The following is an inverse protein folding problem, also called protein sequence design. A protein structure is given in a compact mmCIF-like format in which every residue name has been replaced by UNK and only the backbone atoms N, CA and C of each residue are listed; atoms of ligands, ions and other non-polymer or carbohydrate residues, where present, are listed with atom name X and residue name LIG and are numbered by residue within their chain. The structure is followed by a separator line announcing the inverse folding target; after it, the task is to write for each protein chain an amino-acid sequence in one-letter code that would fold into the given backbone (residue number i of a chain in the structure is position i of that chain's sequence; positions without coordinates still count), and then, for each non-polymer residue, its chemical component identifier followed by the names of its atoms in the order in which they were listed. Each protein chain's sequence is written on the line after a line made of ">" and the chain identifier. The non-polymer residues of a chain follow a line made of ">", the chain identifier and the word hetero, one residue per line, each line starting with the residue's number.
data_IF_643429007236
#
_entry.id   IF_643429007236
#
_cell.length_a   1.000
_cell.length_b   1.000
_cell.length_c   1.000
_cell.angle_alpha   90.00
_cell.angle_beta   90.00
_cell.angle_gamma   90.00
#
_symmetry.space_group_name_H-M   'P 1'
#
loop_
_entity.id
_entity.type
_entity.pdbx_description
1 polymer ?
#
# COMPACT_ATOMS: atom_id res chain seq x y z
N UNK A 1 -30.95 -10.51 -14.64
CA UNK A 1 -31.44 -10.73 -16.09
C UNK A 1 -33.13 -10.74 -15.59
N UNK A 2 -34.06 -11.31 -14.55
CA UNK A 2 -35.26 -11.77 -15.20
C UNK A 2 -36.33 -10.25 -14.80
N UNK A 3 -35.74 -9.46 -13.80
CA UNK A 3 -36.33 -8.49 -13.98
C UNK A 3 -36.27 -7.66 -14.74
N UNK A 4 -35.14 -7.32 -15.56
CA UNK A 4 -34.48 -6.53 -16.53
C UNK A 4 -35.10 -6.98 -17.91
N UNK A 5 -35.38 -8.10 -17.90
CA UNK A 5 -35.99 -8.58 -19.34
C UNK A 5 -37.33 -8.44 -19.20
N UNK A 6 -38.37 -8.65 -17.92
CA UNK A 6 -39.67 -8.46 -17.52
C UNK A 6 -40.00 -6.67 -17.92
N UNK A 7 -39.08 -6.02 -17.65
CA UNK A 7 -39.33 -4.36 -17.60
C UNK A 7 -38.75 -3.77 -18.99
N UNK A 8 -38.21 -4.58 -19.72
CA UNK A 8 -38.05 -4.47 -20.68
C UNK A 8 -38.93 -4.68 -22.04
N UNK A 9 -39.48 -6.23 -21.73
CA UNK A 9 -41.21 -6.29 -22.79
C UNK A 9 -42.48 -5.40 -22.49
N UNK A 10 -42.01 -5.00 -20.85
CA UNK A 10 -43.24 -3.80 -20.65
C UNK A 10 -43.42 -2.57 -21.24
N UNK A 11 -41.99 -2.25 -21.36
CA UNK A 11 -41.56 -0.61 -21.72
C UNK A 11 -41.49 -0.65 -23.33
N UNK A 12 -41.21 -2.07 -23.85
CA UNK A 12 -41.70 -2.32 -25.45
C UNK A 12 -43.04 -2.22 -25.92
N UNK A 13 -43.93 -2.64 -25.24
CA UNK A 13 -45.62 -2.99 -25.52
C UNK A 13 -46.06 -1.72 -24.71
N UNK A 14 -45.56 -0.70 -24.11
CA UNK A 14 -46.12 1.04 -23.78
C UNK A 14 -45.36 1.59 -24.81
N UNK A 15 -44.67 1.41 -25.61
CA UNK A 15 -44.18 2.32 -26.62
C UNK A 15 -44.80 1.67 -27.85
N UNK A 16 -44.71 0.44 -28.12
CA UNK A 16 -45.60 0.23 -29.23
C UNK A 16 -47.24 0.58 -29.19
N UNK A 17 -47.92 0.61 -28.05
CA UNK A 17 -49.54 0.59 -27.69
C UNK A 17 -49.54 2.10 -27.61
N UNK A 18 -48.91 2.72 -27.36
CA UNK A 18 -48.85 4.60 -27.12
C UNK A 18 -48.29 5.36 -27.82
N UNK A 19 -47.09 5.04 -27.89
CA UNK A 19 -45.98 5.77 -29.14
C UNK A 19 -45.59 5.46 -30.56
N UNK A 20 -46.38 4.68 -30.78
CA UNK A 20 -46.01 3.49 -32.40
C UNK A 20 -44.65 3.20 -32.89
N UNK A 21 -44.65 2.99 -33.45
CA UNK A 21 -43.47 2.25 -34.29
C UNK A 21 -42.08 2.54 -34.26
N UNK A 22 -42.05 3.95 -34.78
CA UNK A 22 -41.05 4.66 -34.43
C UNK A 22 -41.11 6.49 -34.61
N UNK A 23 -40.43 7.09 -34.08
CA UNK A 23 -40.75 8.50 -33.89
C UNK A 23 -40.55 9.82 -32.79
N UNK A 24 -40.80 10.84 -32.50
CA UNK A 24 -40.77 11.73 -31.98
C UNK A 24 -42.21 11.47 -29.93
N UNK A 25 -43.06 10.87 -30.59
CA UNK A 25 -43.94 10.02 -29.52
C UNK A 25 -43.30 8.41 -29.00
N UNK A 26 -42.78 8.05 -29.38
CA UNK A 26 -42.30 6.65 -28.77
C UNK A 26 -41.08 7.09 -28.09
N UNK A 27 -40.22 7.99 -28.27
CA UNK A 27 -39.60 8.68 -27.38
C UNK A 27 -39.91 8.91 -26.56
N UNK A 28 -40.77 9.89 -26.33
CA UNK A 28 -41.70 10.47 -24.83
C UNK A 28 -42.45 9.71 -24.52
N UNK A 29 -43.08 8.49 -24.97
CA UNK A 29 -43.70 7.37 -24.10
C UNK A 29 -42.12 7.08 -23.43
N UNK A 30 -41.31 6.22 -23.88
CA UNK A 30 -40.03 5.55 -22.95
C UNK A 30 -39.83 6.64 -21.91
N UNK A 31 -39.30 8.04 -22.14
CA UNK A 31 -39.00 8.80 -20.86
C UNK A 31 -40.35 8.58 -19.97
N UNK A 32 -41.70 8.70 -20.44
CA UNK A 32 -42.75 8.99 -19.31
C UNK A 32 -42.63 7.44 -18.35
N UNK A 33 -42.41 6.64 -19.16
CA UNK A 33 -42.14 5.04 -18.58
C UNK A 33 -41.23 5.31 -17.76
N UNK A 34 -39.92 5.15 -17.64
CA UNK A 34 -38.60 5.90 -16.51
C UNK A 34 -39.48 6.64 -15.42
N UNK A 35 -40.06 7.44 -15.80
CA UNK A 35 -40.93 8.46 -14.72
C UNK A 35 -41.47 7.22 -13.84
N UNK A 36 -42.35 7.23 -14.42
CA UNK A 36 -43.68 6.04 -13.67
C UNK A 36 -42.93 4.63 -13.22
N UNK A 37 -41.39 4.44 -13.88
CA UNK A 37 -40.91 3.63 -12.89
C UNK A 37 -39.84 3.68 -11.54
N UNK A 38 -39.80 5.23 -11.63
CA UNK A 38 -39.08 6.04 -10.92
C UNK A 38 -39.91 5.98 -9.48
N UNK A 39 -40.98 6.73 -9.97
CA UNK A 39 -42.40 6.98 -8.65
C UNK A 39 -42.79 5.62 -8.13
N UNK A 40 -43.11 4.54 -9.06
CA UNK A 40 -43.68 3.56 -8.17
C UNK A 40 -42.29 2.78 -7.12
N UNK A 41 -41.40 2.61 -7.46
CA UNK A 41 -40.13 2.24 -7.07
C UNK A 41 -40.25 3.29 -5.65
N UNK A 42 -40.27 4.65 -5.49
CA UNK A 42 -39.72 5.53 -4.43
C UNK A 42 -40.72 5.49 -3.44
N UNK A 43 -42.30 4.98 -4.25
CA UNK A 43 -43.44 5.21 -3.28
C UNK A 43 -43.54 4.21 -2.40
N UNK A 44 -43.19 3.01 -3.03
CA UNK A 44 -42.87 1.50 -2.23
C UNK A 44 -42.03 1.67 -1.32
N UNK A 45 -41.10 2.29 -1.58
CA UNK A 45 -39.95 2.72 -0.56
C UNK A 45 -40.38 3.52 0.43
N UNK A 46 -40.65 4.80 0.50
CA UNK A 46 -41.47 5.58 1.62
C UNK A 46 -42.29 5.12 2.31
N UNK A 47 -43.15 3.86 1.64
CA UNK A 47 -44.29 3.31 2.43
C UNK A 47 -44.02 2.50 3.45
N UNK A 48 -42.71 1.65 2.91
CA UNK A 48 -41.89 0.98 4.11
C UNK A 48 -42.15 -0.33 3.47
N UNK A 49 -42.36 -0.47 2.49
CA UNK A 49 -42.47 -1.93 1.41
C UNK A 49 -41.35 -2.10 1.18
N UNK A 50 -40.93 -3.51 0.88
CA UNK A 50 -39.95 -3.98 0.43
C UNK A 50 -39.12 -3.61 -0.67
N UNK A 51 -37.74 -3.33 -0.77
CA UNK A 51 -36.88 -3.28 -1.98
C UNK A 51 -37.22 -3.54 -2.99
N UNK A 52 -36.47 -3.30 -3.82
CA UNK A 52 -36.67 -4.14 -5.14
C UNK A 52 -36.06 -5.49 -5.45
N UNK A 53 -35.32 -6.17 -4.35
CA UNK A 53 -34.36 -6.90 -3.61
C UNK A 53 -35.09 -8.04 -2.68
N UNK A 54 -36.07 -7.08 -2.48
CA UNK A 54 -36.98 -7.98 -1.47
C UNK A 54 -36.52 -7.09 0.26
N UNK A 55 -35.78 -6.86 0.45
CA UNK A 55 -35.09 -6.06 1.96
C UNK A 55 -36.05 -4.86 2.00
N UNK A 56 -35.38 -4.77 3.44
CA UNK A 56 -36.00 -3.52 4.01
C UNK A 56 -35.21 -2.18 4.24
N UNK A 57 -35.50 -1.03 4.75
CA UNK A 57 -34.66 -0.09 4.37
C UNK A 57 -33.20 -0.35 4.96
N UNK A 58 -32.93 -1.20 6.22
CA UNK A 58 -31.65 -1.22 7.16
C UNK A 58 -31.04 -2.24 6.81
N UNK A 59 -31.16 -3.64 6.07
CA UNK A 59 -30.44 -5.01 5.94
C UNK A 59 -29.12 -4.52 5.32
N UNK A 60 -28.24 -4.71 5.29
CA UNK A 60 -27.12 -5.19 4.50
C UNK A 60 -27.01 -6.49 3.97
N UNK A 61 -26.78 -6.35 2.53
CA UNK A 61 -26.58 -7.48 1.84
C UNK A 61 -25.44 -8.80 2.29
N UNK A 62 -25.72 -10.34 1.82
CA UNK A 62 -24.91 -10.96 2.54
C UNK A 62 -23.41 -10.71 2.50
N UNK A 63 -22.63 -10.96 2.79
CA UNK A 63 -21.55 -10.64 2.95
C UNK A 63 -20.34 -12.25 2.83
N UNK A 64 -19.48 -12.12 1.68
CA UNK A 64 -18.48 -13.38 2.14
C UNK A 64 -16.94 -12.44 1.87
N UNK A 65 -16.14 -13.26 3.07
CA UNK A 65 -15.12 -12.46 2.78
C UNK A 65 -13.70 -13.52 2.72
N UNK A 66 -13.16 -13.76 2.02
CA UNK A 66 -11.70 -14.18 1.86
C UNK A 66 -10.11 -13.61 1.50
N UNK A 67 -8.97 -14.19 2.37
CA UNK A 67 -8.09 -13.47 2.21
C UNK A 67 -7.32 -14.83 1.93
N UNK A 68 -5.61 -14.11 1.24
CA UNK A 68 -4.57 -14.93 1.29
C UNK A 68 -5.10 -16.25 -0.37
N UNK A 69 -6.22 -15.64 -0.82
CA UNK A 69 -6.78 -16.30 -2.18
C UNK A 69 -5.35 -16.15 -3.07
N UNK A 70 -5.07 -15.62 -3.57
CA UNK A 70 -3.41 -15.44 -4.46
C UNK A 70 -2.37 -15.51 -4.00
N UNK A 71 -2.08 -16.98 -3.74
CA UNK A 71 -0.59 -17.75 -2.93
C UNK A 71 0.68 -16.90 -3.37
N UNK A 72 0.98 -15.98 -4.59
CA UNK A 72 2.09 -15.32 -4.91
C UNK A 72 1.42 -13.67 -4.73
N UNK A 73 0.56 -13.37 -4.41
CA UNK A 73 0.72 -11.83 -3.81
C UNK A 73 1.16 -11.81 -2.33
N UNK A 74 1.46 -10.51 -1.77
CA UNK A 74 2.24 -10.33 -0.45
C UNK A 74 0.98 -10.05 0.39
N UNK A 75 0.19 -9.73 -0.04
CA UNK A 75 -1.66 -9.69 0.71
C UNK A 75 -2.74 -10.04 -0.24
N UNK A 76 -3.72 -10.74 -0.26
CA UNK A 76 -4.85 -10.88 -1.00
C UNK A 76 -5.67 -10.73 -0.41
N UNK A 77 -7.09 -10.50 -1.04
CA UNK A 77 -8.44 -10.55 -0.56
C UNK A 77 -9.54 -10.85 -1.93
N UNK A 78 -10.81 -11.73 -1.57
CA UNK A 78 -11.83 -11.31 -2.04
C UNK A 78 -13.20 -11.01 -1.23
N UNK A 79 -13.31 -9.89 -1.29
CA UNK A 79 -14.53 -9.20 -0.47
C UNK A 79 -15.75 -9.22 -1.50
N UNK A 80 -16.83 -10.00 -1.05
CA UNK A 80 -18.13 -9.90 -1.61
C UNK A 80 -19.22 -9.49 -0.86
N UNK A 81 -20.49 -8.31 -1.37
CA UNK A 81 -21.42 -8.21 -0.64
C UNK A 81 -22.38 -7.88 -2.22
N UNK A 82 -23.18 -8.93 -1.51
CA UNK A 82 -24.65 -9.30 -2.72
C UNK A 82 -24.04 -9.83 -3.93
N UNK A 83 -24.13 -9.21 -4.99
CA UNK A 83 -23.19 -8.84 -6.03
C UNK A 83 -22.93 -7.88 -6.60
N UNK A 84 -21.64 -7.48 -5.36
CA UNK A 84 -20.72 -6.47 -5.53
C UNK A 84 -19.66 -7.16 -5.07
N UNK A 85 -18.87 -7.15 -5.94
CA UNK A 85 -17.71 -8.26 -5.74
C UNK A 85 -15.58 -7.75 -6.02
N UNK A 86 -15.32 -7.42 -5.12
CA UNK A 86 -13.70 -6.60 -5.17
C UNK A 86 -12.52 -8.25 -5.03
N UNK A 87 -12.02 -7.96 -5.58
CA UNK A 87 -10.47 -9.05 -5.58
C UNK A 87 -9.25 -8.03 -5.52
N UNK A 88 -8.80 -7.61 -4.60
CA UNK A 88 -7.64 -6.88 -3.61
C UNK A 88 -6.79 -6.99 -3.45
N UNK A 89 -5.75 -7.25 -3.74
CA UNK A 89 -4.13 -6.94 -3.74
C UNK A 89 -3.42 -6.39 -3.37
N UNK A 90 -2.50 -6.23 -2.24
CA UNK A 90 -1.29 -5.60 -1.82
C UNK A 90 -0.02 -6.06 -2.30
N UNK A 91 0.62 -4.83 -2.49
CA UNK A 91 2.18 -5.16 -3.34
C UNK A 91 2.98 -4.67 -2.35
N UNK A 92 3.91 -4.74 -1.80
CA UNK A 92 4.95 -4.34 -1.01
C UNK A 92 6.21 -4.46 -1.62
N UNK A 93 6.68 -2.88 -2.05
CA UNK A 93 8.25 -2.72 -2.25
C UNK A 93 9.04 -1.55 -1.36
N UNK A 94 10.36 -1.02 -2.26
CA UNK A 94 11.19 -0.61 -1.57
C UNK A 94 10.56 0.80 -1.48
N UNK A 95 11.06 1.87 -0.38
CA UNK A 95 10.70 3.31 -0.70
C UNK A 95 11.04 3.99 -1.97
N UNK A 96 12.11 3.46 -2.70
CA UNK A 96 12.33 3.62 -3.86
C UNK A 96 11.39 3.76 -5.23
N UNK A 97 10.29 2.90 -4.38
CA UNK A 97 8.81 2.71 -5.75
C UNK A 97 7.86 3.24 -5.44
N UNK A 98 7.55 4.34 -4.56
CA UNK A 98 7.05 5.06 -4.23
C UNK A 98 7.16 5.93 -5.56
N UNK A 99 5.64 6.72 -5.93
CA UNK A 99 5.06 7.09 -6.42
C UNK A 99 5.82 8.71 -6.69
N UNK A 100 6.92 9.27 -7.62
CA UNK A 100 6.79 10.33 -7.75
C UNK A 100 5.58 11.95 -8.46
N UNK A 101 5.40 12.05 -7.89
CA UNK A 101 4.14 13.26 -7.79
C UNK A 101 4.42 14.44 -8.36
N UNK A 102 4.90 14.98 -9.40
CA UNK A 102 4.88 16.42 -10.01
C UNK A 102 3.82 17.16 -10.24
N UNK A 103 4.14 17.91 -8.98
CA UNK A 103 2.83 18.54 -8.51
C UNK A 103 2.82 20.14 -8.87
N UNK A 104 2.34 21.42 -8.87
CA UNK A 104 2.39 22.78 -8.95
C UNK A 104 2.80 23.42 -7.96
N UNK A 105 3.32 22.36 -6.48
CA UNK A 105 3.52 22.91 -5.24
C UNK A 105 5.56 22.14 -5.18
N UNK A 106 5.83 21.22 -6.47
CA UNK A 106 7.24 20.49 -6.46
C UNK A 106 6.59 19.11 -6.49
N UNK A 107 7.70 18.38 -6.53
CA UNK A 107 8.07 16.90 -6.49
C UNK A 107 7.27 16.51 -4.66
N UNK A 108 5.87 15.55 -4.68
CA UNK A 108 6.10 14.63 -3.94
C UNK A 108 6.38 12.97 -4.07
N UNK A 109 6.69 12.48 -2.77
CA UNK A 109 6.60 10.71 -3.26
C UNK A 109 5.61 10.31 -2.49
N UNK A 110 4.67 10.24 -3.01
CA UNK A 110 3.70 8.79 -2.22
C UNK A 110 3.89 7.40 -2.60
N UNK A 111 4.25 7.08 -0.94
CA UNK A 111 4.29 5.56 -0.39
C UNK A 111 3.22 5.07 -0.57
N UNK A 112 1.73 5.56 -0.64
CA UNK A 112 0.72 4.57 -0.42
C UNK A 112 0.28 4.83 -2.06
N UNK A 113 -0.48 3.55 -2.81
CA UNK A 113 -0.94 3.84 -3.97
C UNK A 113 -2.37 2.96 -3.87
N UNK A 114 -3.08 3.97 -4.11
CA UNK A 114 -4.20 2.65 -4.44
C UNK A 114 -5.00 3.10 -5.33
N UNK A 115 -4.84 1.81 -6.48
CA UNK A 115 -5.19 1.68 -7.86
C UNK A 115 -6.86 1.06 -8.08
N UNK A 116 -8.22 1.58 -8.54
CA UNK A 116 -9.05 1.06 -9.07
C UNK A 116 -9.36 0.95 -10.06
N UNK A 117 -9.98 -0.70 -10.60
CA UNK A 117 -10.26 -0.96 -11.98
C UNK A 117 -12.02 -1.76 -12.01
N UNK A 118 -12.66 -0.96 -13.05
CA UNK A 118 -13.95 -1.05 -13.71
C UNK A 118 -13.83 -2.16 -15.02
N UNK A 119 -13.67 -3.04 -14.86
CA UNK A 119 -13.69 -3.89 -16.48
C UNK A 119 -14.94 -3.76 -16.92
N UNK A 120 -15.18 -4.02 -18.00
CA UNK A 120 -17.19 -3.88 -18.31
C UNK A 120 -17.68 -4.78 -17.54
N UNK A 121 -17.01 -6.16 -17.78
CA UNK A 121 -17.63 -7.60 -17.64
C UNK A 121 -18.35 -7.73 -16.16
N UNK A 122 -17.70 -6.89 -15.26
CA UNK A 122 -18.50 -6.82 -13.63
C UNK A 122 -19.80 -6.06 -13.77
N UNK A 123 -20.21 -5.87 -15.11
CA UNK A 123 -21.86 -5.23 -14.90
C UNK A 123 -22.38 -5.83 -16.17
N UNK A 124 -21.94 -7.38 -16.84
CA UNK A 124 -21.89 -7.43 -17.73
C UNK A 124 -21.93 -7.43 -19.29
N UNK A 125 -21.46 -6.23 -19.35
CA UNK A 125 -21.18 -5.27 -20.41
C UNK A 125 -19.91 -5.90 -21.03
N UNK A 126 -19.52 -5.73 -22.86
CA UNK A 126 -18.60 -5.45 -23.47
C UNK A 126 -18.01 -4.06 -23.80
N UNK A 127 -16.82 -3.48 -23.40
CA UNK A 127 -15.72 -2.36 -23.49
C UNK A 127 -14.80 -2.13 -23.90
N UNK A 128 -14.11 -0.95 -24.47
CA UNK A 128 -12.75 -1.13 -24.62
C UNK A 128 -11.73 -0.93 -23.23
N UNK A 129 -11.11 -1.78 -23.02
CA UNK A 129 -10.30 -2.11 -21.93
C UNK A 129 -8.49 -1.04 -22.34
N UNK A 130 -8.83 0.46 -22.14
CA UNK A 130 -7.85 1.03 -22.48
C UNK A 130 -7.02 1.69 -20.69
N UNK A 131 -7.01 2.99 -21.11
CA UNK A 131 -6.41 3.37 -19.69
C UNK A 131 -7.81 3.80 -18.34
N UNK A 132 -7.05 4.03 -17.06
CA UNK A 132 -8.58 4.21 -16.26
C UNK A 132 -8.94 5.70 -16.29
N UNK A 133 -10.65 5.72 -16.40
CA UNK A 133 -11.38 6.33 -16.75
C UNK A 133 -11.71 7.32 -15.43
N UNK A 134 -12.42 8.67 -15.10
CA UNK A 134 -12.25 9.71 -14.43
C UNK A 134 -13.04 9.25 -12.88
N UNK A 135 -14.42 8.13 -13.03
CA UNK A 135 -14.73 7.63 -11.88
C UNK A 135 -13.49 6.76 -11.51
N UNK A 136 -13.18 5.63 -12.26
CA UNK A 136 -12.07 4.70 -11.95
C UNK A 136 -11.15 5.29 -10.71
N UNK A 137 -10.52 6.59 -11.68
CA UNK A 137 -9.53 7.44 -10.82
C UNK A 137 -10.02 8.39 -8.90
N UNK A 138 -11.29 8.38 -9.58
CA UNK A 138 -12.09 9.05 -7.97
C UNK A 138 -12.74 8.21 -7.41
N UNK A 139 -12.67 6.87 -7.49
CA UNK A 139 -13.21 5.76 -7.09
C UNK A 139 -11.96 5.63 -5.78
N UNK A 140 -11.27 5.09 -6.62
CA UNK A 140 -9.67 4.63 -6.07
C UNK A 140 -9.33 5.82 -5.15
N UNK A 141 -9.11 6.57 -5.84
CA UNK A 141 -9.23 7.96 -4.23
C UNK A 141 -9.77 8.06 -3.46
N UNK A 142 -10.95 7.68 -3.14
CA UNK A 142 -12.32 8.14 -2.60
C UNK A 142 -11.85 6.34 -1.36
N UNK A 143 -11.68 5.51 -1.81
CA UNK A 143 -10.99 4.45 -0.93
C UNK A 143 -9.84 4.28 -0.38
N UNK A 144 -9.16 5.16 -1.31
CA UNK A 144 -7.36 5.66 -0.52
C UNK A 144 -7.63 5.84 0.43
N UNK A 145 -8.50 7.31 0.26
CA UNK A 145 -8.82 7.87 1.58
C UNK A 145 -9.40 7.23 2.92
N UNK A 146 -10.05 6.60 2.68
CA UNK A 146 -10.86 5.48 3.63
C UNK A 146 -9.81 4.79 4.37
N UNK A 147 -8.92 4.03 3.69
CA UNK A 147 -7.66 3.06 4.46
C UNK A 147 -6.68 4.04 4.57
N UNK A 148 -6.17 5.08 3.83
CA UNK A 148 -5.26 5.94 4.63
C UNK A 148 -5.17 6.54 5.94
N UNK A 149 -5.62 6.88 6.91
CA UNK A 149 -6.37 7.49 8.15
C UNK A 149 -5.45 6.07 9.05
N UNK A 150 -5.87 4.85 8.18
CA UNK A 150 -5.41 3.24 9.30
C UNK A 150 -3.61 2.67 8.88
N UNK A 151 -3.28 3.55 7.99
CA UNK A 151 -1.88 2.88 7.62
C UNK A 151 -1.18 2.99 8.76
N UNK A 152 0.10 2.31 9.22
CA UNK A 152 1.13 2.93 9.71
C UNK A 152 2.08 4.18 9.38
N UNK A 153 2.73 4.32 9.95
CA UNK A 153 3.60 5.51 9.32
C UNK A 153 5.01 4.74 9.22
N UNK A 154 5.86 5.56 8.22
CA UNK A 154 7.32 4.73 7.45
C UNK A 154 8.02 4.47 8.12
N UNK A 155 7.93 5.21 9.42
CA UNK A 155 9.25 4.23 10.45
C UNK A 155 8.83 2.77 11.45
N UNK A 156 7.53 3.04 11.45
CA UNK A 156 6.97 1.34 11.88
C UNK A 156 6.78 0.48 10.55
N UNK A 157 6.36 0.79 9.50
CA UNK A 157 6.25 -0.07 8.75
C UNK A 157 7.33 0.51 7.10
N UNK A 158 8.32 0.57 6.81
CA UNK A 158 9.52 1.36 6.00
C UNK A 158 9.34 0.51 4.62
N UNK A 159 7.97 0.45 3.97
CA UNK A 159 7.40 0.10 2.86
C UNK A 159 6.84 1.12 1.66
N UNK A 160 6.83 1.00 0.21
CA UNK A 160 5.79 1.33 -0.46
C UNK A 160 4.53 0.72 -0.36
N UNK A 161 3.35 0.94 -0.38
CA UNK A 161 2.79 0.27 -0.52
C UNK A 161 1.81 0.24 -1.65
N UNK A 162 1.14 -0.97 -2.63
CA UNK A 162 0.16 -0.71 -3.98
C UNK A 162 -0.71 -1.37 -3.65
N UNK A 163 -1.87 -0.95 -3.38
CA UNK A 163 -3.59 -1.58 -3.65
C UNK A 163 -3.91 -1.49 -4.91
N UNK A 164 -4.20 -2.86 -5.69
CA UNK A 164 -4.59 -2.81 -6.38
C UNK A 164 -6.29 -3.50 -6.51
N UNK A 165 -7.63 -2.52 -6.57
CA UNK A 165 -8.77 -3.29 -6.60
C UNK A 165 -8.96 -3.75 -8.04
N UNK A 166 -9.66 -4.82 -7.90
CA UNK A 166 -10.47 -5.42 -8.98
C UNK A 166 -11.34 -5.37 -9.07
N UNK A 167 -12.44 -5.21 -9.52
CA UNK A 167 -13.72 -5.17 -9.29
C UNK A 167 -14.17 -6.28 -10.44
N UNK A 168 -15.09 -7.41 -9.85
CA UNK A 168 -14.97 -8.45 -10.37
C UNK A 168 -16.61 -8.88 -11.04
N UNK A 169 -17.51 -8.26 -9.95
CA UNK A 169 -18.97 -8.02 -9.97
C UNK A 169 -19.42 -6.26 -9.44
N UNK A 170 -20.59 -6.15 -10.13
CA UNK A 170 -20.80 -4.75 -9.83
C UNK A 170 -22.63 -4.38 -9.68
N UNK A 171 -23.02 -4.30 -8.31
CA UNK A 171 -24.27 -4.09 -8.50
C UNK A 171 -24.90 -3.41 -6.93
N UNK A 172 -23.42 -2.67 -6.63
CA UNK A 172 -23.72 -1.41 -5.45
C UNK A 172 -22.54 -1.33 -4.80
N UNK A 173 -21.94 0.28 -5.02
CA UNK A 173 -20.99 0.45 -4.86
C UNK A 173 -19.73 -0.37 -4.54
N UNK A 174 -18.94 -0.52 -5.40
CA UNK A 174 -18.03 -1.22 -5.52
C UNK A 174 -16.98 -0.59 -5.00
N UNK A 175 -16.54 0.73 -4.44
CA UNK A 175 -15.91 1.66 -4.19
C UNK A 175 -15.97 1.28 -3.06
N UNK A 176 -17.04 0.78 -1.84
CA UNK A 176 -17.01 0.53 -0.56
C UNK A 176 -16.58 -0.96 -0.61
N UNK A 177 -16.97 -1.85 -1.53
CA UNK A 177 -16.24 -3.07 -1.55
C UNK A 177 -14.98 -2.95 -1.41
N UNK A 178 -14.23 -1.81 -2.71
CA UNK A 178 -12.56 -2.28 -2.52
C UNK A 178 -12.23 -1.47 -0.78
N UNK A 179 -13.00 -0.52 -0.09
CA UNK A 179 -12.46 0.01 0.65
C UNK A 179 -12.14 -1.11 1.72
N UNK A 180 -12.91 -2.20 2.08
CA UNK A 180 -13.46 -3.27 2.85
C UNK A 180 -12.27 -4.74 2.54
N UNK A 181 -11.86 -4.65 1.03
CA UNK A 181 -11.30 -5.69 0.55
C UNK A 181 -9.65 -4.87 0.67
N UNK A 182 -9.31 -3.85 0.32
CA UNK A 182 -8.13 -2.95 0.83
C UNK A 182 -7.97 -3.21 2.43
N UNK A 183 -8.55 -2.79 3.35
CA UNK A 183 -8.50 -3.53 5.04
C UNK A 183 -8.32 -4.87 5.20
N UNK A 184 -8.80 -5.83 4.20
CA UNK A 184 -8.55 -7.15 4.12
C UNK A 184 -6.84 -7.64 4.00
N UNK A 185 -6.88 -7.07 2.46
CA UNK A 185 -5.67 -7.74 1.89
C UNK A 185 -4.55 -6.42 2.29
N UNK A 186 -4.60 -5.59 3.36
CA UNK A 186 -3.55 -4.90 3.79
C UNK A 186 -3.12 -5.93 5.19
N UNK A 187 -4.10 -6.10 5.64
CA UNK A 187 -4.08 -6.60 7.41
C UNK A 187 -3.38 -8.32 6.64
N UNK A 188 -4.01 -9.05 5.33
CA UNK A 188 -3.25 -9.95 4.97
C UNK A 188 -1.67 -9.93 4.46
N UNK A 189 -1.16 -8.97 4.10
CA UNK A 189 0.32 -8.86 3.84
C UNK A 189 1.22 -8.63 4.93
N UNK A 190 0.49 -8.35 6.08
CA UNK A 190 1.09 -8.31 6.97
C UNK A 190 1.43 -6.59 7.57
N UNK A 191 0.52 -5.50 6.97
CA UNK A 191 0.67 -3.82 7.30
C UNK A 191 -0.44 -4.00 8.96
N UNK A 192 0.67 -3.31 9.12
CA UNK A 192 0.07 -3.31 11.13
C UNK A 192 -1.03 -2.21 11.10
N UNK A 193 -1.89 -1.97 10.64
CA UNK A 193 -3.26 -0.95 10.06
C UNK A 193 -3.62 -0.81 11.62
N UNK A 194 -3.84 0.63 11.91
CA UNK A 194 -4.38 1.08 13.67
C UNK A 194 -5.33 0.42 13.97
N UNK A 195 -6.68 0.18 13.19
CA UNK A 195 -7.33 -0.58 13.10
C UNK A 195 -8.07 -1.02 11.31
N UNK A 196 -9.12 -2.09 11.36
CA UNK A 196 -9.88 -2.58 10.42
C UNK A 196 -10.75 -1.51 9.64
N UNK A 197 -10.82 -1.02 8.50
CA UNK A 197 -12.30 -0.34 7.94
C UNK A 197 -12.61 -1.02 7.09
N UNK A 198 -14.27 -0.69 7.42
CA UNK A 198 -15.56 -0.78 6.61
C UNK A 198 -16.00 0.04 5.79
N UNK A 199 -16.38 0.04 4.38
CA UNK A 199 -17.30 1.20 3.84
C UNK A 199 -18.72 0.27 3.53
N UNK A 200 -19.33 1.74 3.63
CA UNK A 200 -20.96 1.45 3.16
C UNK A 200 -21.87 2.67 2.48
N UNK A 201 -22.28 2.16 1.36
CA UNK A 201 -23.20 2.96 0.25
C UNK A 201 -24.22 2.91 1.64
N UNK A 202 -25.23 4.80 1.24
CA UNK A 202 -26.27 4.84 1.66
C UNK A 202 -27.17 5.66 0.33
N UNK A 203 -28.07 5.51 0.88
CA UNK A 203 -29.49 6.57 -0.12
C UNK A 203 -29.99 7.23 0.50
N UNK A 204 -30.61 7.84 -0.10
CA UNK A 204 -32.04 8.72 0.19
C UNK A 204 -33.39 9.22 -0.56
N UNK A 205 -34.18 8.49 -0.16
CA UNK A 205 -35.27 8.55 -1.16
C UNK A 205 -36.28 9.86 -0.49
N UNK A 206 -36.83 11.34 -0.90
CA UNK A 206 -37.61 12.26 -0.13
C UNK A 206 -38.60 12.31 -1.25
N UNK A 207 -39.52 12.63 -0.54
CA UNK A 207 -40.83 13.09 -1.08
C UNK A 207 -41.42 14.17 -0.08
N UNK A 208 -42.70 14.99 -1.05
CA UNK A 208 -43.49 15.89 0.20
C UNK A 208 -43.83 15.36 1.48
N UNK A 209 -44.36 14.08 1.61
CA UNK A 209 -44.92 13.12 2.61
C UNK A 209 -44.01 12.08 3.39
N UNK A 210 -42.72 12.36 3.49
CA UNK A 210 -41.58 12.24 3.95
C UNK A 210 -40.69 11.21 3.19
N UNK A 211 -39.29 10.53 4.12
CA UNK A 211 -38.50 10.32 3.43
C UNK A 211 -37.69 8.95 3.72
N UNK A 212 -36.99 8.08 3.31
CA UNK A 212 -36.34 7.07 3.62
C UNK A 212 -34.75 6.78 3.41
N UNK A 213 -34.33 6.24 4.67
CA UNK A 213 -32.61 6.20 4.36
C UNK A 213 -32.71 4.47 4.14
N UNK A 214 -31.86 4.22 2.82
CA UNK A 214 -31.59 3.22 2.16
C UNK A 214 -30.43 2.56 2.49
N UNK A 215 -29.92 1.64 3.46
CA UNK A 215 -28.91 1.02 3.95
C UNK A 215 -28.18 -0.19 1.94
N UNK A 216 -27.24 0.01 1.98
CA UNK A 216 -26.29 -0.71 0.98
C UNK A 216 -27.08 -1.13 -0.36
N UNK A 217 -27.49 0.33 -1.03
CA UNK A 217 -28.31 0.94 -2.34
C UNK A 217 -27.56 -0.38 -3.22
N UNK A 218 -28.35 -0.56 -4.00
CA UNK A 218 -28.18 -1.20 -5.35
C UNK A 218 -27.71 -0.20 -6.59
N UNK A 219 -27.45 -0.17 -7.66
CA UNK A 219 -27.48 0.69 -8.60
C UNK A 219 -28.64 1.19 -8.69
N UNK A 220 -29.40 0.32 -9.21
CA UNK A 220 -30.69 1.29 -9.41
C UNK A 220 -31.36 2.39 -8.14
N UNK A 221 -31.20 1.96 -7.36
CA UNK A 221 -31.78 3.00 -6.08
C UNK A 221 -30.68 4.15 -6.14
N UNK A 222 -29.44 3.90 -6.49
CA UNK A 222 -28.46 4.94 -6.45
C UNK A 222 -29.36 5.91 -7.72
N UNK A 223 -29.26 5.20 -8.50
CA UNK A 223 -29.89 5.96 -9.84
C UNK A 223 -31.50 6.59 -9.65
N UNK A 224 -32.14 5.92 -9.27
CA UNK A 224 -33.73 6.56 -8.46
C UNK A 224 -33.47 7.51 -7.27
N UNK A 225 -32.47 7.66 -6.62
CA UNK A 225 -32.45 8.39 -4.93
C UNK A 225 -32.05 9.69 -5.42
N UNK A 226 -32.52 10.52 -4.63
CA UNK A 226 -32.10 11.80 -4.07
C UNK A 226 -30.58 12.60 -3.79
N UNK A 227 -30.09 11.28 -2.99
CA UNK A 227 -28.74 11.77 -2.41
C UNK A 227 -28.51 10.22 -2.36
N UNK A 228 -26.69 10.23 -2.71
CA UNK A 228 -25.52 8.65 -2.01
C UNK A 228 -25.09 9.28 -1.49
N UNK A 229 -24.76 8.70 -0.49
CA UNK A 229 -23.08 8.93 0.12
C UNK A 229 -22.71 7.68 0.74
N UNK A 230 -21.15 7.55 1.12
CA UNK A 230 -20.82 6.78 1.14
C UNK A 230 -19.76 7.47 2.66
N UNK A 231 -19.65 5.90 3.30
CA UNK A 231 -19.23 6.12 5.29
C UNK A 231 -18.27 4.99 4.77
N UNK A 232 -16.86 5.57 5.13
CA UNK A 232 -16.03 4.90 5.22
C UNK A 232 -15.36 5.13 7.07
N UNK A 233 -15.09 3.99 7.25
CA UNK A 233 -14.35 4.25 8.84
C UNK A 233 -13.93 2.67 10.11
N UNK A 234 -13.51 2.88 10.86
CA UNK A 234 -13.33 2.29 11.82
C UNK A 234 -14.54 1.97 12.48
N UNK A 235 -14.43 1.14 13.94
CA UNK A 235 -15.09 1.22 15.42
C UNK A 235 -15.52 2.59 15.86
N UNK A 236 -14.12 2.95 15.50
CA UNK A 236 -14.48 3.93 16.30
C UNK A 236 -13.93 5.67 16.03
N UNK A 237 -14.61 5.71 14.45
CA UNK A 237 -15.30 7.22 13.83
C UNK A 237 -14.79 7.04 12.55
N UNK A 238 -15.32 7.83 11.99
CA UNK A 238 -14.83 8.01 10.14
C UNK A 238 -13.60 8.28 9.40
N UNK A 239 -13.26 7.59 8.44
CA UNK A 239 -12.04 8.22 8.05
C UNK A 239 -12.39 8.73 6.61
N UNK A 240 -13.48 8.23 5.46
CA UNK A 240 -13.52 9.25 4.72
C UNK A 240 -15.79 9.51 4.76
N UNK A 241 -15.91 10.35 4.04
CA UNK A 241 -17.58 10.37 3.79
C UNK A 241 -17.34 11.58 2.34
N UNK A 242 -18.25 10.86 1.52
CA UNK A 242 -18.40 11.26 -0.10
C UNK A 242 -19.89 11.21 0.17
N UNK A 243 -20.61 12.66 0.08
CA UNK A 243 -21.98 12.56 -0.31
C UNK A 243 -22.07 13.21 -1.77
N UNK A 244 -23.03 13.02 -2.54
CA UNK A 244 -23.97 13.75 -3.68
C UNK A 244 -25.57 13.74 -3.42
N UNK A 245 -25.59 15.04 -3.46
CA UNK A 245 -26.96 15.35 -3.19
C UNK A 245 -27.68 16.25 -4.42
N UNK A 246 -28.66 15.41 -4.88
CA UNK A 246 -29.50 15.76 -6.00
C UNK A 246 -30.16 17.08 -5.88
N UNK A 247 -31.22 17.11 -4.89
CA UNK A 247 -31.95 17.74 -3.96
C UNK A 247 -31.69 18.78 -2.70
N UNK A 248 -32.99 19.51 -3.00
CA UNK A 248 -33.01 20.84 -2.07
C UNK A 248 -33.53 20.23 -0.95
N UNK A 249 -33.06 20.94 0.53
CA UNK A 249 -34.17 20.28 1.45
C UNK A 249 -33.78 19.04 2.18
N UNK A 250 -32.53 18.81 2.52
CA UNK A 250 -31.95 17.98 3.25
C UNK A 250 -31.87 18.36 4.82
N UNK A 251 -32.40 17.80 5.73
CA UNK A 251 -32.05 18.84 7.13
C UNK A 251 -30.92 18.02 7.81
N UNK A 252 -30.65 18.66 9.11
CA UNK A 252 -29.35 18.17 9.92
C UNK A 252 -30.00 17.37 10.07
N UNK A 253 -31.36 16.83 10.81
CA UNK A 253 -32.10 15.83 11.66
C UNK A 253 -31.75 14.44 10.39
N UNK A 254 -32.03 14.44 9.33
CA UNK A 254 -32.15 13.42 8.43
C UNK A 254 -30.81 13.18 8.03
N UNK A 255 -29.60 14.27 8.07
CA UNK A 255 -27.98 13.29 7.99
C UNK A 255 -27.72 13.04 9.51
N UNK A 256 -28.19 13.10 10.67
CA UNK A 256 -28.17 12.41 11.37
C UNK A 256 -28.28 10.90 12.01
N UNK A 257 -29.89 11.01 11.27
CA UNK A 257 -30.10 9.92 11.00
C UNK A 257 -29.97 8.72 10.09
N UNK A 258 -29.47 9.19 8.93
CA UNK A 258 -28.65 8.41 7.70
C UNK A 258 -27.23 8.31 8.25
N UNK A 259 -26.80 8.96 9.07
CA UNK A 259 -25.60 8.53 9.46
C UNK A 259 -24.88 7.51 10.72
N UNK A 260 -26.06 8.04 11.23
CA UNK A 260 -26.69 6.84 12.28
C UNK A 260 -26.52 5.49 12.08
N UNK A 261 -27.56 5.27 11.20
CA UNK A 261 -27.47 4.02 9.97
C UNK A 261 -26.39 3.54 9.53
N UNK A 262 -25.88 4.84 8.66
CA UNK A 262 -24.57 4.38 8.31
C UNK A 262 -23.67 3.56 9.17
N UNK A 263 -23.52 4.02 10.40
CA UNK A 263 -22.43 3.44 11.33
C UNK A 263 -22.54 1.94 11.51
N UNK A 264 -24.26 1.74 11.74
CA UNK A 264 -24.68 0.65 12.63
C UNK A 264 -24.34 -0.31 11.36
N UNK A 265 -24.68 -0.33 10.08
CA UNK A 265 -23.96 -1.13 9.19
C UNK A 265 -22.58 -1.24 8.71
N UNK A 266 -21.84 0.06 8.82
CA UNK A 266 -20.44 -0.16 8.91
C UNK A 266 -19.60 -1.15 9.62
N UNK A 267 -20.13 -1.02 11.41
CA UNK A 267 -19.84 -1.55 11.80
C UNK A 267 -20.15 -3.12 11.90
N UNK A 268 -21.81 -3.31 11.45
CA UNK A 268 -21.82 -4.64 10.91
C UNK A 268 -21.23 -5.27 9.81
N UNK A 269 -20.62 -4.55 8.74
CA UNK A 269 -19.69 -5.16 7.86
C UNK A 269 -18.17 -5.77 8.59
N UNK A 270 -18.18 -4.78 9.26
CA UNK A 270 -16.89 -4.65 10.03
C UNK A 270 -16.61 -6.46 10.70
N UNK A 271 -18.14 -6.12 11.72
CA UNK A 271 -17.97 -7.82 12.09
C UNK A 271 -17.99 -9.08 11.40
N UNK A 272 -18.34 -8.94 10.08
CA UNK A 272 -18.33 -9.83 8.87
C UNK A 272 -16.70 -9.96 8.87
N UNK A 273 -16.20 -9.08 8.14
CA UNK A 273 -14.97 -9.01 7.67
C UNK A 273 -13.60 -9.63 8.90
N UNK A 274 -13.82 -9.01 10.14
CA UNK A 274 -13.22 -9.05 11.41
C UNK A 274 -13.28 -11.10 11.63
N UNK A 275 -14.69 -11.78 11.02
CA UNK A 275 -14.76 -12.80 11.13
C UNK A 275 -13.74 -14.11 10.36
N UNK A 276 -12.96 -12.88 9.38
CA UNK A 276 -12.08 -13.70 8.62
C UNK A 276 -10.59 -13.69 9.15
N UNK A 277 -10.50 -12.13 8.92
CA UNK A 277 -9.31 -11.82 9.94
C UNK A 277 -9.59 -10.27 10.61
N UNK A 278 -9.07 -10.42 11.84
CA UNK A 278 -9.43 -8.81 12.93
C UNK A 278 -8.18 -8.03 12.81
N UNK A 279 -7.19 -8.63 13.18
CA UNK A 279 -5.83 -7.76 13.03
C UNK A 279 -4.75 -8.25 12.05
N UNK A 280 -3.90 -7.42 11.39
CA UNK A 280 -2.67 -7.97 10.60
C UNK A 280 -1.90 -8.98 10.74
N UNK A 281 -1.53 -9.83 10.42
CA UNK A 281 -0.42 -11.08 10.37
C UNK A 281 0.60 -10.40 10.99
N UNK A 282 1.36 -11.27 11.77
CA UNK A 282 2.46 -10.70 12.61
C UNK A 282 4.07 -10.60 11.85
N UNK A 283 3.65 -11.17 10.40
CA UNK A 283 4.77 -11.18 9.51
C UNK A 283 4.43 -11.08 8.18
N UNK A 284 5.21 -10.15 7.14
CA UNK A 284 4.93 -10.26 5.93
C UNK A 284 5.08 -11.36 4.85
N UNK A 285 4.56 -11.69 3.65
CA UNK A 285 4.45 -13.26 2.82
C UNK A 285 6.19 -12.81 2.95
N UNK A 286 6.07 -14.42 2.46
CA UNK A 286 7.85 -15.23 2.22
C UNK A 286 8.28 -14.21 0.74
N UNK A 287 7.01 -14.09 0.23
CA UNK A 287 7.17 -13.43 -1.29
C UNK A 287 7.40 -11.99 -1.12
N UNK A 288 7.03 -11.46 -0.08
CA UNK A 288 7.70 -9.42 0.00
C UNK A 288 8.70 -9.31 0.49
N UNK A 289 9.50 -8.46 -0.38
CA UNK A 289 11.12 -7.88 0.69
C UNK A 289 11.23 -7.71 1.83
N UNK A 290 11.79 -8.81 2.26
CA UNK A 290 12.24 -8.40 3.86
C UNK A 290 12.66 -7.43 4.48
N UNK A 291 12.33 -6.42 5.19
CA UNK A 291 13.31 -4.81 5.22
C UNK A 291 14.82 -4.88 6.40
N UNK A 292 15.27 -4.62 6.52
CA UNK A 292 16.39 -4.81 7.84
C UNK A 292 16.91 -3.31 7.65
N UNK A 293 17.05 -2.80 9.12
CA UNK A 293 17.60 -1.38 8.87
C UNK A 293 18.42 -1.18 10.24
N UNK A 294 19.61 -0.26 9.66
CA UNK A 294 20.68 -0.47 10.74
C UNK A 294 21.30 0.95 10.52
N UNK A 295 21.99 1.57 11.44
CA UNK A 295 22.70 3.30 11.30
C UNK A 295 23.77 3.15 11.35
N UNK A 296 24.83 3.86 10.12
CA UNK A 296 25.87 3.83 10.01
C UNK A 296 26.20 5.45 10.36
N UNK A 297 27.36 5.37 10.69
CA UNK A 297 28.06 7.05 10.69
C UNK A 297 27.93 7.99 9.94
N UNK A 298 27.24 9.21 9.37
CA UNK A 298 27.09 9.97 8.49
C UNK A 298 27.76 10.19 7.46
N UNK A 299 29.10 10.28 8.14
CA UNK A 299 30.39 10.90 7.64
C UNK A 299 31.00 9.53 6.44
N UNK A 300 30.56 8.20 6.68
CA UNK A 300 30.66 7.24 5.86
C UNK A 300 29.93 6.98 4.62
N UNK A 301 29.06 7.61 4.82
CA UNK A 301 27.61 7.69 3.46
C UNK A 301 28.42 7.85 2.56
N UNK A 302 29.17 8.73 2.23
CA UNK A 302 30.12 8.74 1.03
C UNK A 302 30.59 7.78 0.17
N UNK A 303 31.33 6.90 1.25
CA UNK A 303 31.72 5.88 1.11
C UNK A 303 30.77 4.70 0.47
N UNK A 304 29.77 4.54 1.31
CA UNK A 304 28.82 3.74 1.06
C UNK A 304 28.33 3.50 -0.04
N UNK A 305 27.89 4.74 -0.87
CA UNK A 305 27.41 5.35 -1.96
C UNK A 305 28.34 5.30 -3.11
N UNK A 306 29.79 5.44 -2.79
CA UNK A 306 31.09 6.10 -3.74
C UNK A 306 30.60 6.83 -4.79
N UNK A 307 31.81 7.05 -5.42
CA UNK A 307 31.66 8.12 -6.79
C UNK A 307 30.65 8.05 -7.31
N UNK A 308 29.64 8.42 -7.78
CA UNK A 308 28.42 8.49 -8.49
C UNK A 308 27.56 7.61 -8.54
N UNK A 309 27.82 6.52 -6.91
CA UNK A 309 26.77 5.82 -6.73
C UNK A 309 27.08 4.39 -7.17
N UNK A 310 28.44 4.20 -8.14
CA UNK A 310 29.14 2.76 -8.26
C UNK A 310 29.05 2.07 -6.90
N UNK A 311 29.50 2.30 -5.88
CA UNK A 311 29.56 1.01 -4.63
C UNK A 311 28.55 0.67 -4.69
N UNK A 312 27.51 1.82 -4.34
CA UNK A 312 25.92 1.38 -3.65
C UNK A 312 25.50 0.61 -4.66
N UNK A 313 25.66 0.68 -6.22
CA UNK A 313 25.21 -0.34 -7.33
C UNK A 313 25.70 -1.59 -7.30
N UNK A 314 27.23 -1.50 -7.17
CA UNK A 314 27.55 -3.22 -6.84
C UNK A 314 27.43 -3.31 -5.75
N UNK A 315 26.98 -3.11 -4.32
CA UNK A 315 26.57 -3.78 -3.21
C UNK A 315 25.15 -4.32 -3.70
N UNK A 316 23.95 -3.81 -4.52
CA UNK A 316 23.05 -4.00 -5.20
C UNK A 316 22.83 -5.11 -6.46
N UNK A 317 23.67 -5.37 -7.30
CA UNK A 317 23.96 -6.41 -8.02
C UNK A 317 24.58 -7.61 -7.35
N UNK A 318 25.43 -7.03 -6.42
CA UNK A 318 25.99 -8.42 -6.32
C UNK A 318 25.35 -9.62 -5.36
N UNK A 319 24.70 -8.54 -4.27
CA UNK A 319 23.61 -8.62 -3.32
C UNK A 319 22.37 -9.36 -3.88
N UNK A 320 21.64 -8.59 -5.10
CA UNK A 320 20.47 -8.85 -5.61
C UNK A 320 19.86 -7.93 -4.15
N UNK A 321 20.05 -7.30 -3.52
CA UNK A 321 18.96 -6.45 -2.46
C UNK A 321 19.24 -5.12 -3.36
N UNK A 322 18.18 -4.04 -2.86
CA UNK A 322 17.76 -3.01 -2.48
C UNK A 322 18.02 -2.31 -1.71
N UNK A 323 19.18 -1.56 -1.13
CA UNK A 323 20.02 -0.43 -0.25
C UNK A 323 19.49 0.73 -0.46
N UNK A 324 18.24 1.46 0.17
CA UNK A 324 18.06 2.75 0.54
C UNK A 324 19.07 3.18 1.77
N UNK A 325 19.55 4.34 1.38
CA UNK A 325 20.64 5.13 2.07
C UNK A 325 20.28 6.82 2.73
N UNK A 326 19.49 7.12 3.91
CA UNK A 326 18.75 8.44 4.42
C UNK A 326 20.57 9.21 4.91
N UNK A 327 20.05 10.58 4.46
CA UNK A 327 21.55 11.40 5.27
C UNK A 327 21.99 11.40 6.34
N UNK A 328 20.45 11.08 7.09
CA UNK A 328 21.18 10.86 8.60
C UNK A 328 21.95 9.28 9.05
N UNK A 329 22.36 8.51 8.12
CA UNK A 329 23.17 7.95 7.80
C UNK A 329 21.92 6.07 8.99
N UNK A 330 21.03 6.54 8.73
CA UNK A 330 19.63 5.14 8.08
C UNK A 330 19.97 4.51 7.32
N UNK A 331 20.41 3.15 7.63
CA UNK A 331 20.23 2.26 6.02
C UNK A 331 19.43 1.48 6.03
N UNK A 332 18.52 0.96 5.03
CA UNK A 332 17.32 0.24 5.26
C UNK A 332 18.18 -1.05 3.78
N UNK A 333 18.01 -2.40 3.72
CA UNK A 333 18.46 -3.00 2.92
C UNK A 333 16.93 -3.84 2.45
N UNK A 334 16.60 -4.18 1.67
CA UNK A 334 15.59 -5.15 1.38
C UNK A 334 15.79 -6.04 0.62
N UNK A 335 15.16 -6.74 1.02
CA UNK A 335 15.65 -8.48 -0.30
C UNK A 335 14.67 -9.59 -0.10
N UNK A 336 14.32 -10.58 -0.92
CA UNK A 336 13.67 -11.35 -0.74
C UNK A 336 14.01 -12.53 -0.14
N UNK A 337 15.52 -12.83 0.31
CA UNK A 337 15.47 -13.64 1.14
C UNK A 337 16.86 -13.23 2.21
N UNK A 338 16.80 -13.54 3.55
CA UNK A 338 17.69 -13.36 4.36
C UNK A 338 18.96 -13.30 4.09
N UNK A 339 19.40 -14.63 2.81
CA UNK A 339 20.99 -14.64 2.95
C UNK A 339 21.36 -13.84 1.71
N UNK A 340 20.77 -12.95 0.83
CA UNK A 340 20.58 -11.60 0.25
C UNK A 340 20.70 -10.52 0.99
N UNK A 341 20.00 -10.63 1.63
CA UNK A 341 20.46 -9.20 2.76
C UNK A 341 21.15 -9.06 3.59
N UNK A 342 21.43 -10.40 4.26
CA UNK A 342 22.96 -10.63 5.00
C UNK A 342 23.98 -10.76 4.05
N UNK A 343 23.93 -10.56 2.94
CA UNK A 343 25.10 -10.65 1.96
C UNK A 343 25.38 -8.65 1.98
N UNK A 344 24.26 -8.17 1.35
CA UNK A 344 24.30 -6.40 1.07
C UNK A 344 24.18 -5.97 2.54
N UNK A 345 23.94 -6.34 3.84
CA UNK A 345 24.41 -5.63 5.03
C UNK A 345 25.88 -5.59 5.04
N UNK A 346 26.61 -7.40 5.18
CA UNK A 346 27.80 -7.64 5.41
C UNK A 346 28.92 -6.59 4.66
N UNK A 347 28.64 -6.85 3.30
CA UNK A 347 29.10 -5.80 2.46
C UNK A 347 29.24 -3.85 2.92
N UNK A 348 28.48 -3.53 3.34
CA UNK A 348 28.08 -2.51 3.74
C UNK A 348 28.83 -2.45 5.55
N UNK A 349 28.63 -3.47 5.98
CA UNK A 349 29.50 -3.10 7.46
C UNK A 349 30.72 -3.39 7.19
N UNK A 350 31.54 -4.46 6.02
CA UNK A 350 32.93 -3.94 5.62
C UNK A 350 33.51 -2.72 5.03
N UNK A 351 32.51 -1.64 4.19
CA UNK A 351 32.98 -0.67 4.05
C UNK A 351 32.98 0.42 5.46
N UNK A 352 31.82 0.21 5.85
CA UNK A 352 31.93 0.89 7.31
C UNK A 352 32.27 0.70 8.33
N UNK A 353 33.28 -0.27 8.26
CA UNK A 353 34.03 -1.00 9.99
C UNK A 353 35.12 -0.41 10.17
N UNK A 354 35.18 0.03 10.87
CA UNK A 354 36.52 1.16 12.03
C UNK A 354 37.37 -0.31 12.32
N UNK A 355 38.62 0.93 12.39
CA UNK A 355 39.51 -0.36 13.48
C UNK A 355 39.65 0.56 14.85
N UNK A 356 38.95 -0.71 15.50
CA UNK A 356 38.92 -0.61 16.94
C UNK A 356 39.88 -0.21 17.43
N UNK A 357 40.64 0.84 18.44
CA UNK A 357 41.86 0.64 19.17
C UNK A 357 41.76 -0.80 20.11
N UNK A 358 43.02 -1.77 19.84
CA UNK A 358 43.13 -3.03 20.61
C UNK A 358 42.87 -3.68 19.75
N UNK A 359 42.14 -4.01 18.33
CA UNK A 359 41.54 -5.11 17.87
C UNK A 359 42.57 -5.26 16.98
N UNK A 360 42.40 -6.76 17.11
CA UNK A 360 43.79 -7.83 15.90
C UNK A 360 43.09 -7.99 14.69
N UNK A 361 43.68 -7.58 14.15
CA UNK A 361 43.19 -7.83 12.70
C UNK A 361 44.51 -8.79 11.67
N UNK A 362 43.94 -9.05 10.91
CA UNK A 362 45.20 -9.63 9.10
C UNK A 362 44.08 -9.09 8.22
N UNK A 363 45.68 -8.22 7.82
CA UNK A 363 46.01 -7.47 6.77
C UNK A 363 47.04 -7.37 6.04
N UNK A 364 47.13 -7.06 4.67
CA UNK A 364 48.26 -7.55 3.36
C UNK A 364 49.17 -6.53 3.63
N UNK A 365 50.37 -6.78 3.37
CA UNK A 365 50.93 -5.37 3.20
C UNK A 365 51.25 -5.04 1.77
N UNK A 366 50.62 -3.61 2.04
CA UNK A 366 50.88 -2.82 0.51
C UNK A 366 51.85 -2.46 0.26
N UNK A 367 52.42 -1.94 1.00
CA UNK A 367 54.00 -0.93 0.90
C UNK A 367 54.73 -0.92 2.09
N UNK A 368 55.92 -1.08 1.77
CA UNK A 368 57.04 -0.93 2.32
C UNK A 368 58.46 0.15 2.15
N UNK A 369 57.99 1.01 3.63
CA UNK A 369 58.94 2.10 3.16
C UNK A 369 60.36 2.19 4.60
N UNK A 370 61.09 3.09 4.68
CA UNK A 370 62.59 2.58 5.40
C UNK A 370 61.92 3.10 6.70
N UNK A 371 61.13 3.46 7.25
CA UNK A 371 60.14 3.46 8.87
C UNK A 371 59.26 2.65 8.98
N UNK A 372 58.84 1.82 8.22
CA UNK A 372 57.58 0.79 8.46
C UNK A 372 57.22 -0.07 7.41
N UNK A 373 55.86 -0.33 7.59
CA UNK A 373 55.33 -0.98 6.59
C UNK A 373 54.13 -0.49 6.65
N UNK A 374 53.14 -0.33 5.62
CA UNK A 374 51.80 -0.17 5.39
C UNK A 374 50.91 -1.29 4.86
N UNK A 375 50.16 -1.81 6.26
CA UNK A 375 49.18 -2.88 6.18
C UNK A 375 47.93 -2.50 6.18
N UNK A 376 47.09 -2.56 4.82
CA UNK A 376 45.78 -3.02 4.64
C UNK A 376 44.89 -3.59 5.34
N UNK A 377 44.14 -3.32 6.52
CA UNK A 377 43.21 -4.17 7.49
C UNK A 377 41.84 -4.11 6.92
N UNK A 378 41.28 -3.08 6.57
CA UNK A 378 40.06 -2.93 6.07
C UNK A 378 39.97 -2.38 4.59
N UNK A 379 39.09 -2.91 3.97
CA UNK A 379 38.62 -1.97 2.44
C UNK A 379 39.03 -0.37 2.27
N UNK A 380 40.28 -0.31 1.76
CA UNK A 380 40.51 1.55 1.79
C UNK A 380 41.11 1.85 3.33
N UNK A 381 41.34 1.32 4.17
CA UNK A 381 41.77 1.86 5.28
C UNK A 381 43.36 0.78 5.41
N UNK A 382 44.33 1.96 5.35
CA UNK A 382 45.89 1.33 5.41
C UNK A 382 46.63 1.87 6.97
N UNK A 383 46.84 1.08 7.72
CA UNK A 383 47.53 1.22 9.36
C UNK A 383 48.90 1.52 8.43
N UNK A 384 49.55 2.23 9.55
CA UNK A 384 51.26 1.74 9.30
C UNK A 384 51.70 1.01 10.80
N UNK A 385 52.68 0.18 10.45
CA UNK A 385 53.49 -0.62 11.43
C UNK A 385 55.11 0.30 11.43
N UNK A 386 55.19 0.84 12.37
CA UNK A 386 56.22 1.65 12.52
C UNK A 386 57.35 1.12 12.91
N UNK A 387 58.89 0.89 12.25
CA UNK A 387 60.01 0.33 12.46
C UNK A 387 60.04 -0.38 13.78
N UNK A 388 59.51 0.44 14.79
CA UNK A 388 60.03 -0.03 16.42
C UNK A 388 59.01 -0.38 16.96
N UNK A 389 57.96 -1.37 16.44
CA UNK A 389 56.75 -1.95 16.68
C UNK A 389 56.48 -3.32 15.52
N UNK A 390 57.09 -3.59 14.63
CA UNK A 390 57.86 -4.93 13.94
C UNK A 390 57.77 -6.01 14.97
N UNK A 391 59.18 -5.73 15.78
CA UNK A 391 59.71 -7.05 16.30
C UNK A 391 60.21 -6.65 18.17
N UNK A 392 60.08 -7.08 18.75
CA UNK A 392 61.16 -7.25 20.33
C UNK A 392 62.63 -7.03 20.16
N UNK A 393 63.33 -7.18 18.68
CA UNK A 393 64.56 -7.53 18.64
C UNK A 393 64.50 -5.90 17.74
N UNK A 394 66.44 -5.68 17.93
CA UNK A 394 66.14 -4.57 16.99
C UNK A 394 66.37 -4.62 15.54
N UNK A 395 64.97 -4.79 14.40
CA UNK A 395 64.86 -4.43 13.50
C UNK A 395 65.98 -3.49 12.65
N UNK A 396 67.29 -3.93 11.57
CA UNK A 396 67.41 -2.71 10.93
C UNK A 396 67.28 -2.78 9.56
N UNK A 397 66.52 -3.28 8.99
CA UNK A 397 65.41 -3.46 8.04
C UNK A 397 64.40 -4.12 8.18
N UNK A 398 63.31 -3.02 7.56
CA UNK A 398 61.47 -3.67 7.13
C UNK A 398 61.99 -4.92 6.72
N UNK A 399 62.22 -5.39 5.41
CA UNK A 399 62.24 -6.24 4.72
C UNK A 399 62.68 -7.58 5.01
N UNK A 400 63.58 -7.32 6.10
CA UNK A 400 63.53 -9.00 6.52
C UNK A 400 62.54 -9.65 7.41
N UNK A 401 61.66 -8.90 7.80
CA UNK A 401 60.50 -9.44 8.57
C UNK A 401 59.55 -9.53 7.82
N UNK A 402 59.26 -8.41 6.40
CA UNK A 402 57.79 -8.39 5.67
C UNK A 402 58.40 -8.95 4.12
N UNK A 403 57.35 -9.18 3.47
CA UNK A 403 57.53 -8.64 2.08
C UNK A 403 56.36 -8.02 1.56
N UNK A 404 56.27 -7.25 0.42
CA UNK A 404 55.24 -6.40 -0.55
C UNK A 404 54.21 -7.62 -0.93
N UNK A 405 52.83 -8.07 -0.26
CA UNK A 405 52.06 -9.05 -0.49
C UNK A 405 51.70 -9.71 0.60
N UNK A 406 52.36 -9.90 1.94
CA UNK A 406 52.42 -11.25 2.85
C UNK A 406 51.03 -10.39 3.66
N UNK A 407 50.67 -11.78 4.67
CA UNK A 407 49.52 -11.60 5.29
C UNK A 407 50.12 -11.26 6.81
N UNK A 408 49.88 -10.28 7.29
CA UNK A 408 50.25 -10.57 8.33
C UNK A 408 49.25 -9.78 9.71
N UNK A 409 49.10 -10.35 10.92
CA UNK A 409 48.37 -10.18 12.01
C UNK A 409 48.75 -8.75 12.74
N UNK A 410 48.02 -7.72 12.66
CA UNK A 410 48.34 -6.77 13.41
C UNK A 410 47.43 -5.99 14.57
N UNK A 411 48.23 -5.41 15.58
CA UNK A 411 46.92 -5.00 16.37
C UNK A 411 46.67 -3.32 16.57
N UNK A 412 45.95 -2.71 16.25
CA UNK A 412 45.44 -1.29 16.30
C UNK A 412 45.84 -0.67 18.08
N UNK A 413 47.39 -0.05 17.60
CA UNK A 413 47.53 0.89 18.94
C UNK A 413 46.61 2.26 19.35
N UNK A 414 46.87 2.96 18.37
CA UNK A 414 45.85 4.25 18.12
C UNK A 414 45.44 4.94 17.25
N UNK A 415 44.55 5.77 16.95
CA UNK A 415 44.02 6.24 15.63
C UNK A 415 44.28 7.80 15.79
N UNK A 416 45.02 8.42 15.21
CA UNK A 416 45.49 10.18 15.10
C UNK A 416 44.02 10.93 14.35
N UNK A 417 43.88 11.89 15.13
CA UNK A 417 42.77 13.04 14.79
C UNK A 417 43.00 13.05 13.17
N UNK A 418 43.51 12.36 12.34
CA UNK A 418 43.50 12.73 10.20
C UNK A 418 43.68 11.42 10.41
N UNK A 419 42.89 10.51 10.89
CA UNK A 419 42.26 8.87 10.36
C UNK A 419 43.53 7.91 10.25
N UNK A 420 44.72 8.59 10.43
CA UNK A 420 45.75 7.29 10.37
C UNK A 420 45.74 6.41 11.71
N UNK A 421 46.09 5.42 10.80
CA UNK A 421 45.61 3.82 12.30
C UNK A 421 47.26 3.91 12.60
N UNK A 422 47.89 3.36 13.71
CA UNK A 422 48.82 2.89 14.40
C UNK A 422 48.82 1.75 14.73
N UNK A 423 49.76 0.68 13.63
CA UNK A 423 49.35 -0.91 14.04
C UNK A 423 50.75 -1.11 14.86
N UNK A 424 50.98 -1.88 15.62
CA UNK A 424 52.09 -3.00 16.41
C UNK A 424 51.73 -4.58 16.02
N UNK A 425 53.03 -5.35 15.32
CA UNK A 425 53.05 -6.46 15.99
C UNK A 425 53.52 -7.01 16.82
N UNK A 426 53.89 -6.36 17.80
CA UNK A 426 54.38 -6.68 19.59
C UNK A 426 52.93 -7.15 20.12
N UNK A 427 52.90 -7.78 20.76
CA UNK A 427 51.93 -8.87 21.89
C UNK A 427 50.42 -8.65 21.19
N UNK A 428 50.25 -9.62 20.28
CA UNK A 428 49.74 -10.22 19.56
C UNK A 428 49.10 -11.67 19.51
#
# INVERSE_FOLDING_TARGET
>A
MVRYNALGDIRSEAIATLGGEEGEHAEAVGELFSKVEKNVVRSRVIQGLPRIDGRDQKTVRPINCEVGSLKRAHGSAIFTRGETQAIVVTTLGALRDAQIVDGLMGDDKDTFMLHYNFPPYCVGEAGMMSGPKRREIGHGRLARRGVYAMLPDEETFPYTIRVVSEITESNGSSSMASVCGASLALMDAGVPLRAPVAGIAMGLVKEEDGYAVLTDILGDEDHLGDMDFKVAGSSDGVTALQMDIKIQGITEEIMRAALAQAQDARLHILGEMNKVIDSARDEVADTAPRTYSFRIDPDKIREVIGKGGATIRNICETSAATVDLDDDGLVRVYAETKEKAQKAISMIEAITAEAEIGGVYKGKVERIVDFGAFVNILPGKDGLVHISQISEERVENVEDHMKVGDIVKVKVLDVDARGRIKLTMKDI
#
